data_IF_283062402105
#
_entry.id   IF_283062402105
#
_cell.length_a   1.000
_cell.length_b   1.000
_cell.length_c   1.000
_cell.angle_alpha   90.00
_cell.angle_beta   90.00
_cell.angle_gamma   90.00
#
_symmetry.space_group_name_H-M   'P 1'
#
loop_
_entity.id
_entity.type
_entity.pdbx_description
1 polymer ?
#
# COMPACT_ATOMS: atom_id res chain seq x y z
N UNK A 1 13.80 -13.12 8.02
CA UNK A 1 14.50 -12.51 7.30
C UNK A 1 15.43 -12.95 6.78
N UNK A 2 15.96 -13.66 7.05
CA UNK A 2 17.39 -14.48 6.85
C UNK A 2 16.92 -14.68 5.13
N UNK A 3 15.77 -16.15 4.86
CA UNK A 3 14.86 -16.26 3.66
C UNK A 3 15.15 -15.43 3.21
N UNK A 4 14.14 -14.11 3.63
CA UNK A 4 14.03 -12.94 2.46
C UNK A 4 15.35 -12.65 2.17
N UNK A 5 16.57 -12.77 2.86
CA UNK A 5 17.93 -11.73 2.18
C UNK A 5 18.07 -12.56 1.38
N UNK A 6 18.14 -13.77 1.25
CA UNK A 6 18.81 -14.95 0.51
C UNK A 6 18.14 -14.73 -1.14
N UNK A 7 17.14 -15.02 -0.63
CA UNK A 7 16.23 -14.25 -2.40
C UNK A 7 16.12 -13.44 -2.50
N UNK A 8 15.97 -12.03 -2.25
CA UNK A 8 16.66 -11.05 -2.44
C UNK A 8 17.70 -10.79 -3.68
N UNK A 9 18.80 -11.54 -2.67
CA UNK A 9 19.86 -11.43 -3.71
C UNK A 9 19.81 -12.22 -4.84
N UNK A 10 19.29 -13.51 -4.64
CA UNK A 10 19.41 -14.17 -5.78
C UNK A 10 18.55 -13.66 -6.97
N UNK A 11 17.51 -12.67 -6.42
CA UNK A 11 16.39 -12.40 -7.70
C UNK A 11 17.36 -11.01 -8.09
N UNK A 12 17.98 -10.37 -7.43
CA UNK A 12 18.88 -9.43 -7.87
C UNK A 12 20.07 -9.79 -8.71
N UNK A 13 20.69 -10.91 -8.25
CA UNK A 13 21.26 -11.40 -9.12
C UNK A 13 21.25 -11.83 -10.69
N UNK A 14 19.81 -12.81 -10.62
CA UNK A 14 19.67 -13.22 -11.46
C UNK A 14 19.15 -12.34 -12.71
N UNK A 15 18.37 -11.13 -12.14
CA UNK A 15 17.87 -10.08 -12.62
C UNK A 15 19.09 -9.22 -13.40
N UNK A 16 20.13 -9.20 -12.79
CA UNK A 16 21.39 -8.28 -13.30
C UNK A 16 22.38 -9.35 -14.08
N UNK A 17 22.06 -10.49 -14.51
CA UNK A 17 22.48 -11.33 -15.08
C UNK A 17 21.21 -11.47 -16.78
N UNK A 18 20.37 -11.01 -16.35
CA UNK A 18 19.15 -11.41 -17.37
C UNK A 18 19.54 -11.61 -19.45
N UNK A 19 18.96 -12.61 -19.09
CA UNK A 19 19.22 -12.84 -21.08
C UNK A 19 17.92 -12.98 -21.68
N UNK A 20 16.85 -13.11 -20.93
CA UNK A 20 15.48 -13.46 -21.78
C UNK A 20 14.43 -12.72 -20.86
N UNK A 21 13.36 -12.57 -21.24
CA UNK A 21 12.04 -11.39 -20.59
C UNK A 21 11.59 -12.75 -19.39
N UNK A 22 11.73 -13.98 -19.55
CA UNK A 22 11.06 -15.09 -18.79
C UNK A 22 11.88 -14.97 -17.75
N UNK A 23 13.39 -14.73 -17.71
CA UNK A 23 14.43 -14.49 -16.75
C UNK A 23 14.21 -13.42 -15.99
N UNK A 24 13.85 -12.18 -16.24
CA UNK A 24 13.40 -11.14 -15.61
C UNK A 24 12.00 -11.30 -14.93
N UNK A 25 11.24 -11.96 -15.19
CA UNK A 25 9.90 -12.12 -14.55
C UNK A 25 10.01 -12.90 -13.24
N UNK A 26 10.77 -14.30 -13.53
CA UNK A 26 11.05 -15.46 -12.60
C UNK A 26 12.20 -14.61 -11.31
N UNK A 27 13.45 -13.57 -11.81
CA UNK A 27 14.23 -13.20 -10.74
C UNK A 27 13.63 -12.57 -10.21
N UNK A 28 13.03 -11.40 -11.08
CA UNK A 28 12.81 -9.65 -10.27
C UNK A 28 11.18 -9.90 -9.88
N UNK A 29 10.27 -10.85 -10.35
CA UNK A 29 8.80 -10.41 -10.18
C UNK A 29 8.44 -11.61 -9.26
N UNK A 30 8.85 -13.02 -9.63
CA UNK A 30 8.76 -14.22 -8.16
C UNK A 30 9.38 -13.84 -7.41
N UNK A 31 10.86 -14.07 -7.82
CA UNK A 31 11.86 -14.29 -6.40
C UNK A 31 11.51 -13.01 -5.54
N UNK A 32 11.75 -12.04 -6.04
CA UNK A 32 11.69 -10.81 -5.26
C UNK A 32 11.06 -10.60 -4.98
N UNK A 33 9.75 -10.66 -5.49
CA UNK A 33 8.37 -10.51 -4.68
C UNK A 33 8.32 -11.34 -4.18
N UNK A 34 8.47 -13.06 -3.93
CA UNK A 34 8.08 -13.54 -2.95
C UNK A 34 8.46 -13.56 -1.38
N UNK A 35 10.31 -13.13 -1.78
CA UNK A 35 11.16 -12.35 -0.90
C UNK A 35 10.35 -11.24 -0.36
N UNK A 36 9.47 -10.08 -0.63
CA UNK A 36 9.09 -8.70 -0.43
C UNK A 36 8.14 -9.03 0.27
N UNK A 37 7.06 -10.21 0.13
CA UNK A 37 5.66 -10.84 0.68
C UNK A 37 6.65 -11.28 2.15
N UNK A 38 7.23 -12.35 1.60
CA UNK A 38 7.74 -12.99 3.27
C UNK A 38 8.44 -11.87 4.43
N UNK A 39 9.49 -10.70 3.88
CA UNK A 39 9.65 -9.90 4.93
C UNK A 39 8.55 -8.79 5.62
N UNK A 40 7.82 -8.37 5.13
CA UNK A 40 6.47 -7.32 4.82
C UNK A 40 6.03 -8.04 6.10
N UNK A 41 5.61 -9.34 5.86
CA UNK A 41 4.26 -9.91 6.72
C UNK A 41 5.90 -10.31 7.82
N UNK A 42 6.72 -10.99 8.38
CA UNK A 42 7.73 -10.52 8.66
C UNK A 42 7.70 -9.84 9.89
N UNK A 43 7.67 -8.22 9.44
CA UNK A 43 7.98 -7.02 10.19
C UNK A 43 6.80 -7.03 10.57
N UNK A 44 5.83 -6.64 9.77
CA UNK A 44 4.37 -6.00 10.31
C UNK A 44 3.74 -7.12 11.43
N UNK A 45 3.64 -8.09 11.37
CA UNK A 45 3.38 -9.34 12.29
C UNK A 45 3.72 -9.31 13.09
N UNK A 46 5.18 -9.14 13.53
CA UNK A 46 6.47 -9.05 14.77
C UNK A 46 6.21 -7.75 15.73
N UNK A 47 6.07 -6.80 14.37
CA UNK A 47 6.46 -5.16 15.62
C UNK A 47 5.15 -5.26 15.69
N UNK A 48 3.76 -5.42 14.86
CA UNK A 48 2.72 -5.06 15.22
C UNK A 48 2.17 -5.93 16.47
N UNK A 49 2.77 -7.09 17.09
CA UNK A 49 2.36 -6.96 18.49
C UNK A 49 2.74 -6.86 19.51
N UNK A 50 4.04 -5.68 19.49
CA UNK A 50 5.05 -5.20 20.23
C UNK A 50 3.68 -3.70 20.64
N UNK A 51 2.72 -3.16 19.48
CA UNK A 51 1.92 -2.23 19.93
C UNK A 51 0.53 -2.62 19.36
N UNK A 52 -0.05 -3.48 19.74
CA UNK A 52 -1.33 -4.08 19.38
C UNK A 52 -2.31 -2.72 19.53
N UNK A 53 -2.34 -1.96 20.43
CA UNK A 53 -3.12 -0.70 20.57
C UNK A 53 -3.06 0.55 19.51
N UNK A 54 -2.18 0.21 18.86
CA UNK A 54 -1.20 1.24 17.52
C UNK A 54 -1.38 0.95 16.12
N UNK A 55 -2.07 -0.37 16.45
CA UNK A 55 -1.58 -1.15 14.91
C UNK A 55 -1.12 -0.42 13.45
N UNK A 56 -2.41 0.40 13.30
CA UNK A 56 -2.38 1.19 12.28
C UNK A 56 -1.36 2.40 12.06
N UNK A 57 -1.26 2.97 13.16
CA UNK A 57 -0.01 4.26 13.70
C UNK A 57 1.12 2.88 12.93
N UNK A 58 1.65 2.52 13.70
CA UNK A 58 3.00 1.48 14.11
C UNK A 58 3.03 0.81 12.15
N UNK A 59 2.13 0.40 11.42
CA UNK A 59 1.93 0.09 10.56
C UNK A 59 2.23 0.92 8.79
N UNK A 60 2.10 2.39 9.60
CA UNK A 60 1.79 3.30 8.88
C UNK A 60 3.22 3.99 8.84
N UNK A 61 3.71 3.96 9.87
CA UNK A 61 5.53 4.32 9.81
C UNK A 61 6.18 3.43 9.32
N UNK A 62 5.96 1.91 9.64
CA UNK A 62 7.34 1.25 9.06
C UNK A 62 6.94 0.96 7.50
N UNK A 63 5.67 1.21 7.09
CA UNK A 63 5.18 1.23 5.61
C UNK A 63 5.77 2.66 4.64
N UNK A 64 5.74 3.45 5.56
CA UNK A 64 6.30 5.08 5.40
C UNK A 64 7.57 4.99 4.43
N UNK A 65 8.62 3.98 4.76
CA UNK A 65 10.04 3.48 4.29
C UNK A 65 9.88 2.93 2.88
N UNK A 66 8.97 2.32 2.26
CA UNK A 66 8.32 2.31 0.98
C UNK A 66 8.03 3.30 0.03
N UNK A 67 7.49 4.82 0.50
CA UNK A 67 7.63 6.16 0.07
C UNK A 67 8.87 6.66 -0.04
N UNK A 68 9.52 6.23 0.85
CA UNK A 68 10.68 7.14 1.03
C UNK A 68 11.58 6.47 0.47
N UNK A 69 12.04 5.18 0.26
CA UNK A 69 12.75 4.18 -0.44
C UNK A 69 12.65 4.73 -2.21
N UNK A 70 11.59 4.76 -2.70
CA UNK A 70 11.33 5.27 -4.16
C UNK A 70 12.05 6.62 -4.73
N UNK A 71 12.18 7.71 -3.45
CA UNK A 71 12.94 8.84 -3.53
C UNK A 71 14.34 8.32 -3.45
N UNK A 72 14.96 7.58 -2.07
CA UNK A 72 16.23 7.29 -1.83
C UNK A 72 16.83 6.56 -2.70
N UNK A 73 16.02 5.74 -3.13
CA UNK A 73 17.03 4.43 -4.05
C UNK A 73 16.82 5.14 -5.52
N UNK A 74 16.23 5.67 -6.02
CA UNK A 74 16.02 6.10 -7.01
C UNK A 74 17.43 7.56 -7.03
N UNK A 75 17.28 8.08 -6.35
CA UNK A 75 18.06 8.96 -6.38
C UNK A 75 19.90 8.39 -6.96
N UNK A 76 19.82 7.47 -5.66
CA UNK A 76 21.27 6.46 -5.35
C UNK A 76 21.14 5.94 -6.84
N UNK A 77 20.34 5.33 -7.25
CA UNK A 77 20.50 4.76 -8.65
C UNK A 77 20.60 5.72 -9.88
N UNK A 78 20.07 6.87 -9.97
CA UNK A 78 20.60 7.82 -10.69
C UNK A 78 22.45 8.22 -10.67
N UNK A 79 22.67 8.34 -9.78
CA UNK A 79 24.08 8.99 -9.25
C UNK A 79 25.03 7.89 -9.26
N UNK A 80 25.02 6.60 -9.22
CA UNK A 80 25.70 5.50 -8.99
C UNK A 80 25.73 4.79 -10.41
N UNK A 81 24.63 4.66 -11.36
CA UNK A 81 24.60 4.40 -12.46
C UNK A 81 25.30 5.01 -13.69
N UNK A 82 26.18 5.22 -14.75
CA UNK A 82 26.56 5.32 -15.54
C UNK A 82 25.55 5.46 -16.76
N UNK A 83 25.58 6.58 -17.63
CA UNK A 83 24.56 6.48 -19.02
C UNK A 83 25.14 5.59 -20.15
N UNK A 84 25.35 4.63 -19.83
CA UNK A 84 26.55 3.59 -20.70
C UNK A 84 25.53 2.18 -20.21
N UNK A 85 25.14 1.62 -22.00
CA UNK A 85 24.60 0.60 -22.21
C UNK A 85 24.83 -0.62 -21.25
N UNK A 86 24.06 -1.06 -20.73
CA UNK A 86 24.45 -2.79 -19.63
C UNK A 86 24.91 -1.80 -18.31
N UNK A 87 25.23 -0.81 -17.86
CA UNK A 87 25.47 -0.56 -16.53
C UNK A 87 24.44 -0.28 -15.39
N UNK A 88 23.40 -0.28 -15.74
CA UNK A 88 22.34 -1.00 -14.83
C UNK A 88 22.48 -2.35 -14.07
N UNK A 89 22.84 -3.24 -14.68
CA UNK A 89 23.21 -4.68 -14.03
C UNK A 89 24.34 -4.68 -13.29
N UNK A 90 25.57 -3.73 -12.86
CA UNK A 90 25.72 -3.58 -12.20
C UNK A 90 25.57 -2.90 -10.90
N UNK A 91 24.55 -1.90 -11.01
CA UNK A 91 23.47 -1.30 -9.62
C UNK A 91 22.65 -2.41 -9.36
N UNK A 92 21.74 -3.52 -10.16
CA UNK A 92 21.28 -4.31 -9.56
C UNK A 92 22.23 -5.31 -8.86
N UNK A 93 23.36 -5.92 -8.99
CA UNK A 93 23.89 -6.33 -7.82
C UNK A 93 24.33 -5.81 -6.68
N UNK A 94 24.82 -4.25 -7.06
CA UNK A 94 25.00 -3.77 -5.59
C UNK A 94 23.65 -3.53 -5.17
N UNK A 95 22.81 -3.13 -5.26
CA UNK A 95 21.67 -2.82 -4.66
C UNK A 95 20.99 -4.40 -3.99
N UNK A 96 21.47 -5.37 -4.73
CA UNK A 96 21.02 -6.69 -4.61
C UNK A 96 21.80 -7.03 -2.89
N UNK A 97 22.97 -6.76 -3.10
CA UNK A 97 23.74 -6.66 -2.05
C UNK A 97 23.65 -5.97 -0.59
N UNK A 98 22.99 -4.69 -1.18
CA UNK A 98 22.85 -4.06 0.26
C UNK A 98 21.15 -4.34 0.45
N UNK A 99 20.51 -4.42 -0.03
CA UNK A 99 19.51 -5.15 0.37
C UNK A 99 19.57 -6.05 0.97
N UNK A 100 20.29 -7.49 0.67
CA UNK A 100 20.20 -8.67 1.52
C UNK A 100 21.09 -8.73 2.89
N UNK A 101 22.38 -7.63 2.89
CA UNK A 101 22.72 -6.72 4.39
C UNK A 101 21.93 -6.34 5.04
N UNK A 102 21.00 -5.46 4.54
CA UNK A 102 20.20 -4.89 5.88
C UNK A 102 19.41 -5.70 5.82
N UNK A 103 18.22 -6.35 5.46
CA UNK A 103 17.59 -7.48 6.35
C UNK A 103 18.28 -8.72 6.50
N UNK A 104 19.16 -8.88 6.64
CA UNK A 104 19.98 -10.15 7.13
C UNK A 104 20.26 -9.45 8.63
N UNK A 105 20.55 -8.18 8.52
CA UNK A 105 20.91 -7.32 9.75
C UNK A 105 19.77 -7.09 10.66
N UNK A 106 18.93 -6.58 9.67
CA UNK A 106 17.02 -6.91 10.58
C UNK A 106 16.57 -7.77 10.89
N UNK A 107 17.21 -9.03 10.53
CA UNK A 107 16.96 -10.38 11.03
C UNK A 107 17.14 -10.63 12.58
N UNK A 108 18.44 -10.32 13.07
CA UNK A 108 19.12 -10.05 14.37
C UNK A 108 18.09 -9.60 15.48
N UNK A 109 17.82 -8.31 14.41
CA UNK A 109 16.68 -6.97 15.42
C UNK A 109 15.71 -7.63 16.12
N UNK A 110 14.87 -8.40 15.15
CA UNK A 110 13.75 -8.46 15.19
C UNK A 110 12.85 -9.84 15.78
N UNK A 111 12.84 -9.43 17.14
CA UNK A 111 12.21 -10.17 17.87
C UNK A 111 10.62 -10.06 18.02
N UNK A 112 10.23 -11.07 19.11
CA UNK A 112 8.79 -11.15 19.17
C UNK A 112 8.75 -10.95 20.62
N UNK A 113 7.67 -10.22 21.05
CA UNK A 113 7.10 -10.32 22.36
C UNK A 113 7.17 -11.77 23.10
N UNK A 114 7.85 -11.47 24.29
CA UNK A 114 7.95 -12.84 25.08
C UNK A 114 5.92 -12.67 25.35
N UNK A 115 6.17 -14.37 25.72
CA UNK A 115 4.29 -14.71 26.68
C UNK A 115 4.17 -13.85 27.13
N UNK A 116 4.91 -13.70 28.59
CA UNK A 116 4.70 -12.71 29.71
C UNK A 116 4.34 -11.09 29.15
N UNK A 117 5.00 -10.89 28.07
CA UNK A 117 4.55 -9.86 27.03
C UNK A 117 3.05 -8.94 27.82
N UNK A 118 2.21 -8.88 29.14
CA UNK A 118 1.47 -8.03 29.06
C UNK A 118 1.19 -7.00 28.05
N UNK A 119 0.79 -6.81 27.42
CA UNK A 119 0.43 -5.12 26.59
C UNK A 119 0.33 -4.67 27.32
N UNK A 120 1.62 -3.11 27.67
CA UNK A 120 1.80 -2.23 28.62
C UNK A 120 -0.01 -1.52 29.09
N UNK A 121 -0.14 -1.77 29.85
CA UNK A 121 -1.34 -1.71 30.18
C UNK A 121 -2.35 -0.48 30.10
N UNK A 122 -3.18 -0.66 29.20
CA UNK A 122 -3.42 0.51 27.95
C UNK A 122 -3.33 2.12 28.81
N UNK A 123 -2.20 2.48 28.45
CA UNK A 123 -2.08 3.93 29.25
C UNK A 123 -3.14 4.35 28.41
N UNK A 124 -4.28 5.19 29.85
CA UNK A 124 -5.37 5.83 29.40
C UNK A 124 -5.56 6.30 28.75
N UNK A 125 -4.97 6.53 27.05
CA UNK A 125 -5.20 7.55 25.98
C UNK A 125 -7.03 7.36 25.83
N UNK A 126 -6.86 8.31 26.10
CA UNK A 126 -8.37 9.29 25.75
C UNK A 126 -8.86 8.83 24.20
N UNK A 127 -9.73 7.97 23.49
CA UNK A 127 -9.96 8.12 22.72
C UNK A 127 -9.37 6.98 21.77
N UNK A 128 -9.35 5.78 22.10
CA UNK A 128 -9.40 4.34 21.36
C UNK A 128 -10.71 3.95 20.73
N UNK A 129 -10.85 4.10 19.07
CA UNK A 129 -11.86 3.51 18.26
C UNK A 129 -11.80 2.23 19.22
N UNK A 130 -12.74 1.71 19.44
CA UNK A 130 -13.25 0.07 20.31
C UNK A 130 -14.07 -0.01 19.00
N UNK A 131 -13.79 -1.72 18.08
CA UNK A 131 -14.54 -2.01 16.89
C UNK A 131 -15.45 -2.99 17.95
N UNK A 132 -16.90 -2.42 17.81
CA UNK A 132 -18.16 -3.13 18.60
C UNK A 132 -18.65 -4.78 17.66
N UNK A 133 -17.80 -4.81 16.76
CA UNK A 133 -17.86 -5.94 16.03
C UNK A 133 -16.63 -6.64 15.76
N UNK A 134 -15.32 -6.62 16.36
CA UNK A 134 -13.84 -7.37 16.55
C UNK A 134 -14.57 -8.72 17.37
N UNK A 135 -13.82 -9.38 16.52
CA UNK A 135 -13.71 -10.89 17.46
C UNK A 135 -12.07 -11.17 16.70
N UNK A 136 -11.51 -12.69 17.65
CA UNK A 136 -11.01 -13.30 17.42
C UNK A 136 -11.25 -14.70 16.45
N UNK A 137 -10.73 -14.54 15.25
CA UNK A 137 -11.04 -15.12 14.45
C UNK A 137 -10.09 -15.96 14.07
N UNK A 138 -9.89 -17.36 13.62
CA UNK A 138 -8.67 -18.03 12.37
C UNK A 138 -8.87 -17.33 10.83
N UNK A 139 -8.18 -17.78 10.52
CA UNK A 139 -8.16 -17.52 8.59
C UNK A 139 -9.31 -17.77 8.40
N UNK A 140 -9.72 -19.38 8.67
CA UNK A 140 -10.48 -19.93 7.93
C UNK A 140 -11.95 -19.28 8.31
N UNK A 141 -12.18 -19.04 9.47
CA UNK A 141 -13.21 -18.38 10.10
C UNK A 141 -13.56 -16.70 9.53
N UNK A 142 -12.30 -15.98 9.16
CA UNK A 142 -12.02 -14.74 8.84
C UNK A 142 -12.66 -15.42 7.41
N UNK A 143 -12.61 -15.93 6.34
CA UNK A 143 -12.75 -16.28 4.74
C UNK A 143 -14.31 -16.51 4.73
N UNK A 144 -14.76 -16.77 5.55
CA UNK A 144 -16.53 -17.14 5.72
C UNK A 144 -16.88 -15.92 5.65
N UNK A 145 -16.53 -14.62 6.65
CA UNK A 145 -17.03 -13.10 6.79
C UNK A 145 -17.31 -12.07 5.77
N UNK A 146 -18.42 -11.72 5.48
CA UNK A 146 -18.88 -11.02 4.11
C UNK A 146 -17.86 -9.64 4.43
N UNK A 147 -17.97 -9.00 5.85
CA UNK A 147 -16.95 -7.89 5.90
C UNK A 147 -15.77 -7.97 5.72
N UNK A 148 -14.88 -9.13 5.01
CA UNK A 148 -13.83 -9.67 4.90
C UNK A 148 -13.95 -8.96 2.99
N UNK A 149 -14.50 -9.65 2.34
CA UNK A 149 -14.62 -9.61 1.08
C UNK A 149 -15.14 -8.08 0.94
N UNK A 150 -15.92 -7.93 1.14
CA UNK A 150 -16.64 -6.16 1.09
C UNK A 150 -14.79 -5.46 1.10
N UNK A 151 -14.10 -5.42 2.55
CA UNK A 151 -12.51 -4.69 2.47
C UNK A 151 -11.87 -4.95 1.46
N UNK A 152 -11.55 -6.62 1.44
CA UNK A 152 -10.76 -6.64 0.18
C UNK A 152 -10.97 -6.04 -1.14
N UNK A 153 -12.52 -6.20 -1.68
CA UNK A 153 -12.99 -5.35 -3.00
C UNK A 153 -12.44 -4.04 -2.79
N UNK A 154 -12.49 -3.16 -1.51
CA UNK A 154 -12.40 -1.89 -1.72
C UNK A 154 -11.22 -1.44 -1.37
N UNK A 155 -10.00 -2.48 -0.79
CA UNK A 155 -8.90 -2.03 -1.18
C UNK A 155 -8.19 -2.53 -2.26
N UNK A 156 -8.47 -3.57 -3.06
CA UNK A 156 -8.16 -3.83 -4.74
C UNK A 156 -8.87 -2.51 -5.55
N UNK A 157 -9.61 -1.98 -5.04
CA UNK A 157 -10.35 -0.60 -5.84
C UNK A 157 -9.37 0.38 -5.83
N UNK A 158 -9.35 0.95 -4.38
CA UNK A 158 -8.51 1.95 -4.00
C UNK A 158 -6.53 2.23 -4.19
N UNK A 159 -6.12 0.17 -3.91
CA UNK A 159 -5.03 -0.22 -4.49
C UNK A 159 -4.44 0.46 -5.90
N UNK A 160 -5.56 -0.19 -6.53
CA UNK A 160 -5.38 0.37 -8.18
C UNK A 160 -5.38 1.57 -8.71
N UNK A 161 -6.48 2.50 -8.05
CA UNK A 161 -6.30 3.82 -7.99
C UNK A 161 -4.95 4.64 -7.89
N UNK A 162 -4.49 4.12 -6.82
CA UNK A 162 -3.16 4.15 -6.61
C UNK A 162 -1.99 3.72 -7.64
N UNK A 163 -1.99 2.69 -7.86
CA UNK A 163 -1.10 1.87 -8.44
C UNK A 163 -1.05 2.53 -10.25
N UNK A 164 -2.24 3.23 -10.34
CA UNK A 164 -2.44 3.70 -11.63
C UNK A 164 -1.95 5.21 -11.57
N UNK A 165 -1.71 5.75 -10.80
CA UNK A 165 -1.64 7.22 -10.08
C UNK A 165 -0.07 6.62 -10.28
N UNK A 166 0.45 6.17 -9.37
CA UNK A 166 1.75 6.17 -9.59
C UNK A 166 2.38 5.33 -10.69
N UNK A 167 2.31 4.55 -11.33
CA UNK A 167 2.78 3.86 -12.47
C UNK A 167 2.69 4.85 -13.78
N UNK A 168 1.66 5.82 -13.71
CA UNK A 168 2.06 6.53 -14.71
C UNK A 168 1.85 7.96 -14.37
N UNK A 169 2.54 8.30 -13.39
CA UNK A 169 2.93 9.57 -12.86
C UNK A 169 3.96 10.39 -13.79
N UNK A 170 4.84 9.49 -14.29
CA UNK A 170 6.05 10.88 -15.15
C UNK A 170 5.28 10.77 -16.55
N UNK A 171 4.55 9.69 -17.41
CA UNK A 171 3.58 10.10 -18.66
C UNK A 171 2.54 10.96 -18.45
N UNK A 172 1.66 11.31 -17.13
CA UNK A 172 1.33 12.25 -16.62
C UNK A 172 1.36 13.45 -16.91
N UNK A 173 2.75 13.70 -16.49
CA UNK A 173 3.48 15.09 -16.06
C UNK A 173 3.79 15.26 -17.24
N UNK A 174 4.26 14.53 -18.40
CA UNK A 174 4.89 14.80 -19.49
C UNK A 174 3.64 15.46 -20.66
N UNK A 175 2.46 14.77 -20.19
CA UNK A 175 1.31 15.28 -21.11
C UNK A 175 0.75 16.57 -20.61
N UNK A 176 0.72 17.18 -19.74
CA UNK A 176 0.13 17.85 -19.34
C UNK A 176 1.54 19.21 -19.37
N UNK A 177 2.85 18.74 -19.58
CA UNK A 177 3.83 20.23 -19.79
C UNK A 177 4.74 19.72 -20.21
N UNK A 178 4.68 19.99 -21.64
CA UNK A 178 5.49 19.98 -23.05
C UNK A 178 6.42 21.21 -22.80
N UNK A 179 7.60 21.12 -22.06
CA UNK A 179 8.60 22.41 -21.61
C UNK A 179 9.25 22.03 -20.55
N UNK A 180 9.04 21.40 -19.64
CA UNK A 180 9.21 21.10 -18.60
C UNK A 180 10.20 19.73 -18.48
N UNK A 181 11.36 20.37 -17.67
CA UNK A 181 12.85 19.40 -17.67
C UNK A 181 12.64 17.84 -16.89
N UNK A 182 13.05 16.94 -17.81
CA UNK A 182 12.71 15.75 -17.02
C UNK A 182 13.04 15.79 -15.63
N UNK A 183 14.76 16.23 -15.19
CA UNK A 183 14.32 16.38 -13.72
C UNK A 183 13.40 17.39 -12.98
N UNK A 184 12.63 17.94 -13.24
CA UNK A 184 11.58 18.30 -12.32
C UNK A 184 10.80 17.39 -12.58
N UNK A 185 10.27 17.00 -13.48
CA UNK A 185 9.19 15.90 -13.85
C UNK A 185 9.56 14.77 -12.67
N UNK A 186 11.15 14.05 -12.74
CA UNK A 186 11.17 13.37 -11.58
C UNK A 186 11.15 14.09 -10.06
N UNK A 187 11.51 15.08 -9.86
CA UNK A 187 11.08 15.80 -8.00
C UNK A 187 9.41 15.46 -8.18
N UNK A 188 8.84 15.85 -9.63
CA UNK A 188 7.34 15.78 -8.99
C UNK A 188 6.85 14.92 -8.77
N UNK A 189 6.92 13.91 -9.34
CA UNK A 189 6.94 12.31 -9.29
C UNK A 189 7.66 11.99 -7.79
N UNK A 190 8.66 12.38 -7.67
CA UNK A 190 9.04 12.07 -6.23
C UNK A 190 8.31 12.74 -4.97
N UNK A 191 7.87 13.80 -5.48
CA UNK A 191 6.87 14.58 -4.19
C UNK A 191 5.71 13.10 -3.93
N UNK A 192 4.97 12.74 -5.33
CA UNK A 192 4.08 12.25 -5.04
C UNK A 192 4.32 10.74 -4.12
N UNK A 193 5.86 10.30 -4.31
CA UNK A 193 5.93 9.29 -3.49
C UNK A 193 6.06 9.60 -2.10
N UNK A 194 6.33 10.89 -1.54
CA UNK A 194 7.01 11.19 -0.44
C UNK A 194 5.34 11.93 0.57
N UNK A 195 4.25 11.92 -0.42
CA UNK A 195 2.78 12.02 0.36
C UNK A 195 2.20 10.69 0.54
N UNK A 196 2.78 9.72 -0.68
CA UNK A 196 2.16 8.59 -0.03
C UNK A 196 3.06 8.24 1.14
N UNK A 197 4.14 8.18 1.52
CA UNK A 197 4.39 7.93 2.83
C UNK A 197 4.17 9.01 3.90
N UNK A 198 3.80 10.01 4.13
CA UNK A 198 3.03 10.82 4.73
C UNK A 198 1.86 10.07 5.24
N UNK A 199 0.96 9.57 3.82
CA UNK A 199 -0.29 9.60 4.59
C UNK A 199 -0.37 7.86 4.57
N UNK A 200 0.41 7.40 5.34
CA UNK A 200 0.34 6.26 5.30
C UNK A 200 0.30 6.03 7.05
N UNK A 201 1.17 7.03 7.81
CA UNK A 201 1.25 7.35 9.14
C UNK A 201 0.34 8.33 9.46
N UNK A 202 -0.51 9.42 8.65
CA UNK A 202 -2.11 9.96 9.00
C UNK A 202 -2.99 8.81 9.18
N UNK A 203 -2.81 8.27 8.29
CA UNK A 203 -4.33 7.22 7.92
C UNK A 203 -4.16 5.83 8.68
N UNK A 204 -2.95 5.46 9.03
CA UNK A 204 -2.59 4.58 10.01
C UNK A 204 -3.07 5.22 11.57
N UNK A 205 -2.60 6.40 11.69
CA UNK A 205 -2.99 6.56 13.16
C UNK A 205 -5.00 6.92 13.44
N UNK A 206 -4.99 7.62 12.30
CA UNK A 206 -6.62 8.36 12.05
C UNK A 206 -7.44 6.54 11.97
N UNK A 207 -7.17 5.95 11.34
CA UNK A 207 -8.11 4.45 11.57
C UNK A 207 -8.27 4.43 12.95
N UNK A 208 -6.82 4.09 13.57
CA UNK A 208 -6.86 3.74 15.08
C UNK A 208 -7.63 4.93 16.16
N UNK A 209 -7.44 5.79 15.51
CA UNK A 209 -8.28 6.65 16.96
C UNK A 209 -10.00 7.22 16.21
N UNK A 210 -10.28 7.11 15.00
CA UNK A 210 -11.02 7.22 13.98
C UNK A 210 -12.24 6.33 13.52
N UNK A 211 -11.08 5.25 13.64
CA UNK A 211 -12.17 3.95 12.78
C UNK A 211 -12.29 3.62 11.30
N UNK A 212 -12.48 2.63 11.14
CA UNK A 212 -12.46 2.15 9.83
C UNK A 212 -13.54 3.41 8.99
N UNK A 213 -14.57 3.37 9.38
CA UNK A 213 -15.91 3.78 8.43
C UNK A 213 -15.19 5.45 7.94
N UNK A 214 -14.66 6.38 9.02
CA UNK A 214 -14.23 7.96 8.88
C UNK A 214 -13.20 7.91 8.29
N UNK A 215 -12.34 6.68 8.13
CA UNK A 215 -11.04 6.50 7.53
C UNK A 215 -11.11 6.65 5.69
N UNK A 216 -12.20 5.07 5.74
CA UNK A 216 -12.07 4.87 4.47
C UNK A 216 -12.78 5.70 3.77
N UNK A 217 -14.15 6.34 4.33
CA UNK A 217 -14.38 7.96 3.23
C UNK A 217 -13.75 8.86 3.15
N UNK A 218 -12.89 9.27 3.92
CA UNK A 218 -11.88 10.43 3.79
C UNK A 218 -10.85 10.19 2.75
N UNK A 219 -10.18 8.52 2.64
CA UNK A 219 -9.37 8.11 1.62
C UNK A 219 -9.72 8.31 0.19
N UNK A 220 -11.53 8.03 0.53
CA UNK A 220 -12.37 7.96 -1.19
C UNK A 220 -12.73 9.38 -1.41
N UNK A 221 -12.80 10.06 -0.47
CA UNK A 221 -13.02 11.40 -0.75
C UNK A 221 -11.55 12.17 -1.53
N UNK A 222 -10.53 12.03 -0.96
CA UNK A 222 -9.24 12.41 -1.43
C UNK A 222 -8.98 12.14 -2.77
N UNK A 223 -9.14 10.37 -2.92
CA UNK A 223 -9.09 9.86 -4.50
C UNK A 223 -9.99 10.82 -5.25
N UNK A 224 -11.39 11.41 -5.15
CA UNK A 224 -12.05 11.95 -6.16
C UNK A 224 -11.57 13.20 -6.25
N UNK A 225 -11.22 14.04 -5.25
CA UNK A 225 -10.47 15.68 -5.35
C UNK A 225 -9.39 14.93 -6.11
N UNK A 226 -8.43 14.26 -5.94
CA UNK A 226 -7.73 14.08 -6.82
C UNK A 226 -7.22 13.88 -8.21
N UNK A 227 -8.38 13.15 -8.85
CA UNK A 227 -9.09 12.88 -9.49
C UNK A 227 -9.32 13.83 -10.11
N UNK A 228 -10.43 14.78 -9.93
CA UNK A 228 -10.82 16.27 -10.55
C UNK A 228 -9.60 17.04 -10.63
N UNK A 229 -8.72 17.28 -9.76
CA UNK A 229 -7.67 18.41 -9.70
C UNK A 229 -6.67 18.05 -11.53
N UNK A 230 -6.71 16.58 -11.17
CA UNK A 230 -5.23 16.15 -12.38
C UNK A 230 -6.30 16.24 -13.58
N UNK A 231 -8.13 16.11 -13.75
CA UNK A 231 -8.66 16.63 -14.83
C UNK A 231 -8.81 17.91 -15.10
N UNK A 232 -8.42 18.54 -14.25
CA UNK A 232 -8.21 20.44 -14.48
C UNK A 232 -6.89 20.79 -14.73
N UNK A 233 -6.12 20.10 -14.07
CA UNK A 233 -4.90 20.07 -14.43
C UNK A 233 -4.22 20.10 -16.03
N UNK A 234 -4.66 18.72 -16.53
CA UNK A 234 -4.94 18.17 -17.98
C UNK A 234 -5.35 19.67 -19.29
N UNK A 235 -6.53 19.81 -18.42
CA UNK A 235 -7.50 20.80 -19.35
C UNK A 235 -6.88 22.15 -19.10
N UNK A 236 -6.01 23.01 -18.27
CA UNK A 236 -5.56 24.02 -18.31
C UNK A 236 -3.92 24.16 -18.43
N UNK A 237 -3.80 23.01 -18.74
CA UNK A 237 -1.92 22.99 -19.02
C UNK A 237 -1.19 23.25 -17.96
N UNK A 238 -2.00 22.95 -16.41
CA UNK A 238 -1.40 23.47 -15.51
C UNK A 238 -0.57 22.66 -14.73
N UNK A 239 0.90 22.70 -14.54
CA UNK A 239 1.71 21.81 -14.05
C UNK A 239 1.76 22.33 -12.55
N UNK A 240 1.50 23.58 -12.03
CA UNK A 240 1.01 23.54 -10.62
C UNK A 240 0.36 23.04 -10.21
N UNK A 241 -1.19 22.66 -11.01
CA UNK A 241 -2.45 22.41 -10.49
C UNK A 241 -2.15 20.50 -10.29
N UNK A 242 -1.28 19.90 -11.79
CA UNK A 242 -1.01 18.72 -11.48
C UNK A 242 0.42 18.35 -10.26
N UNK A 243 1.13 19.41 -9.31
CA UNK A 243 1.76 18.84 -8.23
C UNK A 243 0.83 19.25 -7.42
N UNK A 244 -0.23 20.00 -7.05
CA UNK A 244 -1.36 19.67 -5.98
C UNK A 244 -2.21 18.37 -6.23
N UNK A 245 -2.19 18.24 -7.44
CA UNK A 245 -3.00 16.16 -7.91
C UNK A 245 -2.19 15.23 -7.50
N UNK A 246 -0.88 15.12 -7.12
CA UNK A 246 -0.27 14.38 -6.81
C UNK A 246 0.70 14.61 -5.73
N UNK A 247 0.42 15.53 -4.89
CA UNK A 247 0.77 15.60 -3.23
C UNK A 247 -1.03 15.12 -2.86
N UNK A 248 -2.15 15.19 -3.40
CA UNK A 248 -3.71 14.72 -2.85
C UNK A 248 -4.05 13.26 -3.27
N UNK A 249 -3.34 12.93 -4.03
CA UNK A 249 -3.20 11.59 -4.58
C UNK A 249 -2.59 10.62 -3.80
N UNK A 250 -0.88 11.55 -3.75
CA UNK A 250 -0.39 10.28 -2.82
C UNK A 250 -0.47 10.23 -1.61
N UNK A 251 -1.03 11.01 -1.10
CA UNK A 251 -1.85 11.27 0.71
C UNK A 251 -2.82 10.68 0.37
N UNK A 252 -3.60 9.94 -0.32
CA UNK A 252 -4.49 9.20 -0.14
C UNK A 252 -4.45 7.62 -0.64
N UNK A 253 -3.73 7.84 -1.50
CA UNK A 253 -2.68 6.06 -1.83
C UNK A 253 -2.27 5.45 -0.44
N UNK A 254 -1.52 6.51 -0.14
CA UNK A 254 -0.94 6.54 1.45
C UNK A 254 -1.49 5.82 2.47
N UNK A 255 -2.87 5.68 2.56
CA UNK A 255 -4.21 5.55 3.34
C UNK A 255 -4.27 4.27 2.93
N UNK A 256 -4.44 3.98 1.82
CA UNK A 256 -4.91 2.51 1.41
C UNK A 256 -4.00 1.24 2.47
N UNK A 257 -2.74 1.29 2.16
CA UNK A 257 -2.25 0.13 2.71
C UNK A 257 -1.81 0.10 4.54
N UNK A 258 -2.09 0.84 5.00
CA UNK A 258 -1.77 0.79 6.79
C UNK A 258 -3.37 0.45 6.92
N UNK A 259 -4.37 0.33 6.03
CA UNK A 259 -5.75 0.25 6.61
C UNK A 259 -6.01 -1.01 6.46
N UNK A 260 -5.26 -1.66 5.62
CA UNK A 260 -5.20 -3.29 5.55
C UNK A 260 -4.78 -4.11 7.11
N UNK A 261 -3.30 -3.28 7.25
CA UNK A 261 -3.39 -3.68 8.92
C UNK A 261 -3.70 -3.65 9.50
N UNK A 262 -4.73 -2.23 9.53
CA UNK A 262 -5.44 -1.48 10.90
C UNK A 262 -6.96 -2.47 10.87
N UNK A 263 -7.22 -2.86 9.30
CA UNK A 263 -8.54 -3.81 9.35
C UNK A 263 -8.03 -4.85 10.03
N UNK A 264 -7.20 -5.55 9.58
CA UNK A 264 -6.99 -7.05 9.91
C UNK A 264 -6.79 -7.40 11.54
N UNK A 265 -6.01 -6.32 12.15
CA UNK A 265 -6.28 -6.34 13.95
C UNK A 265 -7.80 -5.58 14.37
N UNK A 266 -7.83 -5.20 13.93
CA UNK A 266 -9.21 -4.45 14.36
C UNK A 266 -10.29 -5.39 14.43
N UNK A 267 -10.73 -5.96 13.38
CA UNK A 267 -12.02 -6.98 13.15
C UNK A 267 -11.30 -8.15 13.65
N UNK A 268 -10.02 -9.36 13.56
CA UNK A 268 -10.04 -9.82 13.56
C UNK A 268 -9.21 -10.39 14.89
N UNK A 269 -8.84 -9.58 15.52
CA UNK A 269 -7.94 -9.71 16.74
C UNK A 269 -6.53 -10.21 16.28
N UNK A 270 -5.88 -10.37 17.22
CA UNK A 270 -4.07 -10.48 17.36
C UNK A 270 -3.31 -11.66 17.21
N UNK A 271 -4.52 -12.96 17.76
CA UNK A 271 -3.59 -14.25 17.48
C UNK A 271 -3.36 -14.79 16.36
N UNK A 272 -4.29 -14.41 15.16
CA UNK A 272 -3.85 -15.46 14.25
C UNK A 272 -3.87 -14.24 13.06
N UNK A 273 -3.18 -12.28 13.35
CA UNK A 273 -2.54 -11.94 12.39
C UNK A 273 -1.90 -11.50 11.02
N UNK A 274 -1.19 -12.62 11.62
CA UNK A 274 0.16 -12.60 10.32
C UNK A 274 -0.78 -13.43 9.77
N UNK A 275 -0.87 -14.56 9.52
CA UNK A 275 -1.58 -15.16 8.64
C UNK A 275 -3.17 -14.39 7.89
N UNK A 276 -4.21 -13.97 8.54
CA UNK A 276 -4.92 -12.80 8.32
C UNK A 276 -4.17 -11.88 7.69
N UNK A 277 -3.68 -11.31 8.11
CA UNK A 277 -3.03 -10.08 7.40
C UNK A 277 -2.20 -10.61 5.90
N UNK A 278 -1.73 -11.60 5.34
CA UNK A 278 -1.37 -12.51 4.46
C UNK A 278 -2.51 -12.51 3.16
N UNK A 279 -3.37 -12.90 4.01
CA UNK A 279 -4.59 -12.66 2.88
C UNK A 279 -5.26 -11.77 2.28
N UNK A 280 -5.02 -11.07 3.14
CA UNK A 280 -5.97 -9.08 2.94
C UNK A 280 -4.58 -8.86 2.09
N UNK A 281 -3.14 -8.62 2.24
CA UNK A 281 -2.59 -8.00 1.85
C UNK A 281 -2.74 -8.46 0.05
N UNK A 282 -3.06 -9.64 -0.29
CA UNK A 282 -3.02 -10.23 -1.21
C UNK A 282 -3.80 -9.68 -2.71
N UNK A 283 -4.56 -8.33 -2.08
CA UNK A 283 -5.17 -7.70 -3.12
C UNK A 283 -4.52 -6.87 -3.92
N UNK A 284 -3.24 -6.88 -3.53
CA UNK A 284 -2.34 -5.93 -4.04
C UNK A 284 -2.00 -6.66 -5.84
N UNK A 285 -2.10 -8.03 -5.88
CA UNK A 285 -1.98 -9.12 -6.88
C UNK A 285 -3.53 -8.53 -8.02
N UNK A 286 -4.22 -8.06 -7.35
CA UNK A 286 -5.62 -8.09 -8.25
C UNK A 286 -5.26 -6.42 -8.83
N UNK A 287 -4.93 -5.70 -7.65
CA UNK A 287 -5.01 -4.06 -7.95
C UNK A 287 -3.87 -3.89 -9.15
N UNK A 288 -2.67 -4.41 -9.17
CA UNK A 288 -1.77 -4.39 -10.31
C UNK A 288 -2.60 -4.19 -11.57
N UNK A 289 -2.98 -4.96 -11.58
CA UNK A 289 -3.99 -4.80 -13.06
C UNK A 289 -4.34 -3.50 -13.28
N UNK A 290 -4.81 -2.61 -12.51
CA UNK A 290 -5.06 -1.40 -12.35
C UNK A 290 -4.21 -0.33 -13.40
N UNK A 291 -2.85 -0.37 -13.58
CA UNK A 291 -1.70 0.02 -13.86
C UNK A 291 -1.48 -0.09 -15.58
N UNK A 292 -2.12 -1.61 -15.66
CA UNK A 292 -2.04 -2.32 -16.83
C UNK A 292 -3.01 -1.75 -17.67
N UNK A 293 -4.30 -1.75 -17.39
CA UNK A 293 -5.36 -1.06 -17.44
C UNK A 293 -5.22 0.27 -18.12
N UNK A 294 -4.99 1.23 -17.18
CA UNK A 294 -4.37 2.12 -17.28
C UNK A 294 -3.76 2.99 -18.67
N UNK A 295 -2.63 1.94 -18.59
CA UNK A 295 -1.77 2.12 -19.79
C UNK A 295 -2.50 1.94 -21.12
N UNK A 296 -3.00 0.50 -21.26
CA UNK A 296 -3.83 0.20 -22.24
C UNK A 296 -4.83 1.30 -22.72
N UNK A 297 -5.93 2.02 -21.58
CA UNK A 297 -6.46 2.91 -21.99
C UNK A 297 -6.09 4.53 -22.79
N UNK A 298 -4.74 4.48 -21.94
CA UNK A 298 -3.47 5.65 -22.57
C UNK A 298 -3.01 5.50 -24.10
N UNK A 299 -2.61 4.12 -24.44
CA UNK A 299 -2.45 3.20 -26.01
C UNK A 299 -3.74 3.90 -26.57
N UNK A 300 -4.93 3.38 -26.71
CA UNK A 300 -5.97 3.80 -27.28
C UNK A 300 -6.37 5.24 -27.36
N UNK A 301 -6.45 6.05 -26.68
CA UNK A 301 -6.88 7.31 -26.28
C UNK A 301 -5.92 8.30 -26.81
N UNK A 302 -4.83 7.88 -26.56
CA UNK A 302 -3.43 9.08 -26.18
C UNK A 302 -3.64 10.28 -25.24
N UNK A 303 -4.14 9.88 -24.22
CA UNK A 303 -4.71 11.21 -23.25
C UNK A 303 -4.73 10.11 -22.13
N UNK A 304 -4.50 10.34 -21.04
CA UNK A 304 -4.71 9.86 -19.52
C UNK A 304 -5.85 10.84 -18.83
N UNK A 305 -7.11 11.29 -19.59
CA UNK A 305 -8.16 11.57 -18.92
C UNK A 305 -9.02 10.28 -18.66
N UNK A 306 -8.74 8.90 -19.33
CA UNK A 306 -9.23 7.98 -19.23
C UNK A 306 -9.00 7.76 -17.60
N UNK A 307 -7.63 7.35 -17.55
CA UNK A 307 -6.91 7.07 -16.44
C UNK A 307 -7.66 8.38 -15.52
N UNK A 308 -7.77 9.54 -14.96
CA UNK A 308 -8.69 10.49 -14.47
C UNK A 308 -10.12 9.54 -14.13
N UNK A 309 -10.30 9.67 -15.27
CA UNK A 309 -11.83 8.65 -15.03
C UNK A 309 -12.21 7.56 -14.67
N UNK A 310 -10.97 6.52 -14.61
CA UNK A 310 -10.93 5.44 -13.80
C UNK A 310 -10.97 5.59 -12.59
N UNK A 311 -9.87 6.43 -12.15
CA UNK A 311 -9.51 6.89 -10.67
C UNK A 311 -10.83 7.24 -9.67
N UNK A 312 -11.43 7.91 -10.38
CA UNK A 312 -12.67 8.41 -9.66
C UNK A 312 -13.55 7.73 -9.78
N UNK A 313 -14.20 6.61 -10.93
CA UNK A 313 -14.96 5.32 -10.41
C UNK A 313 -14.56 4.74 -9.57
N UNK A 314 -13.24 4.04 -9.53
CA UNK A 314 -12.64 3.37 -8.70
C UNK A 314 -13.52 3.77 -6.85
N UNK A 315 -12.74 5.13 -7.09
CA UNK A 315 -12.95 5.83 -5.46
C UNK A 315 -14.63 6.22 -5.32
N UNK A 316 -15.26 6.46 -6.58
CA UNK A 316 -16.97 6.46 -5.81
C UNK A 316 -17.53 4.89 -6.03
N UNK A 317 -16.96 4.17 -6.55
CA UNK A 317 -17.22 2.01 -6.32
C UNK A 317 -16.51 2.06 -4.55
N UNK A 318 -15.74 2.60 -4.36
CA UNK A 318 -15.01 2.34 -2.86
C UNK A 318 -16.07 3.05 -1.71
N UNK A 319 -16.61 4.43 -2.15
CA UNK A 319 -17.68 4.75 -1.23
C UNK A 319 -18.89 4.11 -1.09
N UNK A 320 -19.57 3.19 -2.12
CA UNK A 320 -20.30 2.24 -1.99
C UNK A 320 -19.91 1.49 -0.97
N UNK A 321 -18.92 0.80 -1.18
CA UNK A 321 -18.23 -0.58 -0.53
C UNK A 321 -17.88 -0.23 0.54
N UNK A 322 -17.78 0.87 0.97
CA UNK A 322 -17.46 1.21 2.63
C UNK A 322 -18.84 1.46 3.09
N UNK A 323 -19.92 2.34 2.60
CA UNK A 323 -21.61 2.12 3.14
C UNK A 323 -21.77 0.37 3.59
N UNK A 324 -21.68 -0.17 2.31
CA UNK A 324 -21.85 -1.78 2.45
C UNK A 324 -21.01 -2.66 3.82
N UNK A 325 -19.92 -2.16 4.31
CA UNK A 325 -19.39 -2.52 5.05
C UNK A 325 -19.66 -2.08 6.55
N UNK A 326 -20.52 -0.74 6.42
CA UNK A 326 -21.02 -0.03 7.49
C UNK A 326 -22.39 -0.41 7.61
N UNK A 327 -23.33 -1.44 7.07
CA UNK A 327 -24.69 -1.93 7.30
C UNK A 327 -24.28 -3.31 7.35
N UNK A 328 -23.54 -3.97 6.96
CA UNK A 328 -23.01 -5.65 7.49
C UNK A 328 -22.83 -5.32 9.22
N UNK A 329 -22.17 -4.22 9.21
CA UNK A 329 -21.14 -4.06 10.60
C UNK A 329 -22.71 -4.07 11.58
N UNK A 330 -23.77 -3.48 10.90
CA UNK A 330 -24.66 -2.93 12.10
C UNK A 330 -25.61 -4.19 12.10
N UNK A 331 -25.85 -4.91 10.93
CA UNK A 331 -26.59 -6.20 11.25
C UNK A 331 -25.35 -7.29 11.64
N UNK A 332 -24.13 -7.39 11.71
CA UNK A 332 -23.86 -8.12 13.15
C UNK A 332 -24.24 -8.43 14.61
N UNK A 333 -24.18 -6.67 14.68
CA UNK A 333 -24.26 -5.79 15.84
C UNK A 333 -26.16 -6.91 16.15
N UNK A 334 -26.72 -5.92 15.63
CA UNK A 334 -28.56 -6.25 15.74
C UNK A 334 -28.01 -8.08 15.97
N UNK A 335 -27.86 -8.53 15.77
CA UNK A 335 -27.89 -10.39 15.47
C UNK A 335 -26.85 -10.70 16.85
N UNK A 336 -26.13 -9.80 17.35
CA UNK A 336 -25.42 -10.26 18.44
C UNK A 336 -26.43 -10.12 20.20
N UNK A 337 -27.35 -8.81 19.83
CA UNK A 337 -28.57 -8.12 20.64
C UNK A 337 -29.10 -9.03 20.66
N UNK A 338 -30.00 -9.83 19.78
CA UNK A 338 -30.80 -10.43 19.69
C UNK A 338 -30.59 -12.17 20.13
N UNK A 339 -29.48 -12.35 20.76
CA UNK A 339 -28.91 -13.33 20.94
C UNK A 339 -28.95 -14.81 19.74
N UNK A 340 -29.39 -14.52 18.34
CA UNK A 340 -28.77 -15.35 17.65
C UNK A 340 -27.44 -15.69 17.24
N UNK A 341 -27.21 -16.72 17.13
CA UNK A 341 -25.58 -17.42 16.59
C UNK A 341 -25.58 -16.57 15.32
N UNK A 342 -24.24 -15.96 15.78
CA UNK A 342 -23.52 -15.71 14.19
C UNK A 342 -22.98 -16.71 13.37
N UNK A 343 -23.99 -16.82 12.28
CA UNK A 343 -24.00 -18.32 11.24
C UNK A 343 -21.86 -17.95 10.97
N UNK A 344 -21.14 -18.47 11.83
CA UNK A 344 -19.19 -18.83 11.73
C UNK A 344 -19.18 -19.49 9.92
#
# INVERSE_FOLDING_TARGET
LWVSAALFLTGFLLTANIRSTLMLYIGFGVICGFASGLSYNAVLGTVGKWFPDKAGLVSGILLMGFGLSSFLVGKLYQTFTPDTVGAWRHSFVVLGIIAAVVMAMGGFLLERPGADFGAPAAAQSTKKYVNPVAAELDTVSMLKTPTLWLFYLWAVLLSAAGLVLVSQASGIAREISTGVSAGTIATVVGLLSIFNGIGRVIFGGMFDKAGRGRTMQLINALFLVAAAILVAALELGSFPVLVVGFVVGGLAYGGVTPSNAAFGSSYYGMKHYSMNLSVVVTNLLFASFGSTIAGALYDATKSYFSAYLMIAGLAAVGILVSAAISLCDKHTLAKRTTGEKVSS
#
